data_IF_682212796859
#
_entry.id   IF_682212796859
#
_cell.length_a   1.000
_cell.length_b   1.000
_cell.length_c   1.000
_cell.angle_alpha   90.00
_cell.angle_beta   90.00
_cell.angle_gamma   90.00
#
_symmetry.space_group_name_H-M   'P 1'
#
loop_
_entity.id
_entity.type
_entity.pdbx_description
1 polymer ?
#
# COMPACT_ATOMS: atom_id res chain seq x y z
N UNK A 1 -33.97 -38.62 13.60
CA UNK A 1 -33.12 -37.65 12.83
C UNK A 1 -33.35 -36.53 12.70
N UNK A 2 -33.04 -35.68 13.38
CA UNK A 2 -33.37 -34.01 13.62
C UNK A 2 -33.53 -33.56 12.27
N UNK A 3 -33.94 -32.63 11.83
CA UNK A 3 -34.77 -31.51 10.67
C UNK A 3 -33.37 -31.05 10.38
N UNK A 4 -32.39 -30.79 9.27
CA UNK A 4 -31.68 -30.03 8.35
C UNK A 4 -32.61 -28.70 8.39
N UNK A 5 -31.27 -28.02 9.28
CA UNK A 5 -31.85 -26.15 8.82
C UNK A 5 -31.23 -25.89 7.88
N UNK A 6 -32.18 -25.65 7.00
CA UNK A 6 -32.04 -24.80 5.75
C UNK A 6 -31.26 -23.90 6.01
N UNK A 7 -30.28 -23.04 5.10
CA UNK A 7 -30.13 -21.58 5.06
C UNK A 7 -31.31 -20.93 4.51
N UNK A 8 -31.27 -20.01 5.80
CA UNK A 8 -32.02 -19.07 5.51
C UNK A 8 -31.54 -17.83 4.78
N UNK A 9 -32.63 -17.49 4.16
CA UNK A 9 -33.31 -16.58 3.24
C UNK A 9 -32.26 -14.91 4.55
N UNK A 10 -31.24 -14.34 3.26
CA UNK A 10 -31.33 -13.10 3.36
C UNK A 10 -32.02 -12.04 4.30
N UNK A 11 -32.16 -12.06 5.52
CA UNK A 11 -32.67 -11.36 6.38
C UNK A 11 -31.82 -9.62 6.33
N UNK A 12 -33.06 -9.02 6.19
CA UNK A 12 -32.57 -7.64 6.39
C UNK A 12 -31.23 -7.30 7.55
N UNK A 13 -30.02 -6.88 7.28
CA UNK A 13 -29.03 -6.90 8.66
C UNK A 13 -30.19 -6.30 9.83
N UNK A 14 -30.17 -7.27 10.88
CA UNK A 14 -30.65 -6.52 12.24
C UNK A 14 -29.97 -5.03 12.94
N UNK A 15 -30.21 -4.65 13.52
CA UNK A 15 -30.20 -3.09 13.96
C UNK A 15 -28.88 -3.83 14.82
N UNK A 16 -28.57 -4.70 15.73
CA UNK A 16 -28.12 -5.55 16.27
C UNK A 16 -26.03 -6.08 15.83
N UNK A 17 -26.52 -5.98 14.26
CA UNK A 17 -25.02 -7.15 13.68
C UNK A 17 -24.79 -5.40 13.19
N UNK A 18 -25.16 -4.37 12.92
CA UNK A 18 -24.39 -2.94 12.58
C UNK A 18 -23.81 -2.61 13.85
N UNK A 19 -24.64 -2.40 15.14
CA UNK A 19 -23.52 -1.95 16.24
C UNK A 19 -22.35 -3.17 16.46
N UNK A 20 -22.29 -4.37 16.69
CA UNK A 20 -21.35 -5.71 16.62
C UNK A 20 -20.15 -5.09 15.66
N UNK A 21 -20.64 -4.71 14.20
CA UNK A 21 -19.38 -4.60 13.47
C UNK A 21 -18.88 -3.01 13.51
N UNK A 22 -19.57 -2.44 14.02
CA UNK A 22 -19.19 -0.75 14.43
C UNK A 22 -18.04 -1.12 15.86
N UNK A 23 -18.53 -1.50 16.54
CA UNK A 23 -17.62 -2.39 17.70
C UNK A 23 -16.02 -2.73 17.32
N UNK A 24 -16.38 -3.91 16.42
CA UNK A 24 -15.66 -4.97 15.70
C UNK A 24 -14.27 -3.56 14.70
N UNK A 25 -15.00 -2.34 13.99
CA UNK A 25 -13.82 -2.04 13.38
C UNK A 25 -13.28 -0.58 14.12
N UNK A 26 -14.20 -0.38 15.30
CA UNK A 26 -13.34 0.53 15.84
C UNK A 26 -12.06 0.11 17.07
N UNK A 27 -11.97 -1.36 17.36
CA UNK A 27 -11.27 -1.94 17.78
C UNK A 27 -9.91 -2.82 16.68
N UNK A 28 -10.10 -2.58 15.76
CA UNK A 28 -9.20 -3.19 14.45
C UNK A 28 -8.74 -1.33 14.34
N UNK A 29 -9.37 -0.32 14.01
CA UNK A 29 -8.31 0.80 13.80
C UNK A 29 -7.81 1.61 15.06
N UNK A 30 -8.17 0.98 16.44
CA UNK A 30 -7.24 1.56 17.81
C UNK A 30 -5.96 0.89 17.54
N UNK A 31 -5.99 -0.57 16.59
CA UNK A 31 -4.53 -1.21 16.72
C UNK A 31 -3.80 -0.82 15.54
N UNK A 32 -4.42 -0.43 14.29
CA UNK A 32 -3.18 0.12 12.99
C UNK A 32 -4.77 1.20 12.43
N UNK A 33 -3.80 1.93 11.19
CA UNK A 33 -4.65 2.17 9.84
C UNK A 33 -4.94 1.22 9.03
N UNK A 34 -6.04 1.50 8.49
CA UNK A 34 -6.91 0.09 7.99
C UNK A 34 -7.34 1.35 6.37
N UNK A 35 -7.47 0.74 5.07
CA UNK A 35 -8.08 1.23 4.10
C UNK A 35 -9.35 0.62 4.30
N UNK A 36 -10.31 1.52 3.45
CA UNK A 36 -11.90 1.36 3.83
C UNK A 36 -12.02 -0.47 2.87
N UNK A 37 -11.08 -0.47 1.89
CA UNK A 37 -11.15 -1.95 1.16
C UNK A 37 -10.89 -3.35 2.53
N UNK A 38 -9.69 -2.85 2.64
CA UNK A 38 -9.55 -3.69 3.89
C UNK A 38 -10.14 -3.80 5.18
N UNK A 39 -10.65 -3.04 5.60
CA UNK A 39 -11.88 -2.90 6.70
C UNK A 39 -12.94 -3.45 6.47
N UNK A 40 -13.04 -2.93 5.32
CA UNK A 40 -14.54 -4.08 5.23
C UNK A 40 -14.32 -5.70 4.69
N UNK A 41 -13.41 -6.02 3.98
CA UNK A 41 -12.53 -7.45 3.92
C UNK A 41 -12.50 -8.19 5.42
N UNK A 42 -11.78 -7.15 6.10
CA UNK A 42 -11.91 -7.78 7.52
C UNK A 42 -12.93 -8.02 8.66
N UNK A 43 -13.93 -7.30 8.41
CA UNK A 43 -15.29 -7.27 8.56
C UNK A 43 -15.85 -8.55 8.81
N UNK A 44 -16.23 -8.69 7.07
CA UNK A 44 -16.83 -9.87 6.25
C UNK A 44 -15.72 -10.88 6.78
N UNK A 45 -14.62 -11.31 7.01
CA UNK A 45 -14.18 -12.50 7.37
C UNK A 45 -14.09 -12.72 8.81
N UNK A 46 -14.48 -11.83 9.73
CA UNK A 46 -15.57 -11.87 11.22
C UNK A 46 -16.84 -12.36 11.13
N UNK A 47 -17.41 -12.81 9.68
CA UNK A 47 -18.21 -13.35 9.97
C UNK A 47 -19.61 -12.04 9.89
N UNK A 48 -19.00 -11.16 9.62
CA UNK A 48 -20.47 -9.70 9.55
C UNK A 48 -20.76 -9.75 7.95
N UNK A 49 -22.06 -9.71 7.97
CA UNK A 49 -22.71 -9.44 6.55
C UNK A 49 -22.55 -8.29 5.51
N UNK A 50 -21.82 -8.44 4.30
CA UNK A 50 -21.51 -7.04 3.80
C UNK A 50 -21.72 -5.86 3.76
N UNK A 51 -23.40 -6.17 3.67
CA UNK A 51 -24.19 -4.80 3.76
C UNK A 51 -24.21 -4.31 4.91
N UNK A 52 -23.96 -4.68 5.91
CA UNK A 52 -23.33 -4.34 7.16
C UNK A 52 -22.20 -3.76 7.18
N UNK A 53 -21.40 -4.51 7.10
CA UNK A 53 -19.72 -4.06 6.69
C UNK A 53 -19.40 -2.55 5.68
N UNK A 54 -20.44 -2.87 4.85
CA UNK A 54 -20.25 -1.55 3.80
C UNK A 54 -21.30 -0.34 4.35
N UNK A 55 -21.57 -0.51 5.36
CA UNK A 55 -22.34 0.90 5.89
C UNK A 55 -21.73 1.32 7.09
N UNK A 56 -21.00 0.35 8.05
CA UNK A 56 -19.74 0.85 9.02
C UNK A 56 -19.06 1.73 8.03
N UNK A 57 -18.28 1.19 7.31
CA UNK A 57 -17.19 1.74 6.23
C UNK A 57 -17.29 3.17 5.99
N UNK A 58 -18.78 3.12 5.42
CA UNK A 58 -19.28 4.23 4.82
C UNK A 58 -19.42 5.70 5.78
N UNK A 59 -20.24 4.99 7.32
CA UNK A 59 -20.43 6.17 7.87
C UNK A 59 -18.92 6.49 8.96
N UNK A 60 -18.02 5.38 9.17
CA UNK A 60 -16.48 6.12 9.13
C UNK A 60 -15.96 7.22 8.15
N UNK A 61 -15.86 6.63 7.04
CA UNK A 61 -15.24 7.82 6.29
C UNK A 61 -16.34 9.08 6.16
N UNK A 62 -17.56 9.31 6.51
CA UNK A 62 -18.28 10.05 6.25
C UNK A 62 -18.02 11.45 7.89
N UNK A 63 -17.36 10.37 9.08
CA UNK A 63 -16.91 11.10 9.80
C UNK A 63 -15.52 11.03 10.06
N UNK A 64 -14.34 10.89 9.13
CA UNK A 64 -13.27 11.21 8.82
C UNK A 64 -12.85 10.50 9.86
N UNK A 65 -13.16 9.40 10.16
CA UNK A 65 -12.46 8.41 10.93
C UNK A 65 -11.53 7.87 9.66
N UNK A 66 -11.94 6.87 8.87
CA UNK A 66 -11.25 6.47 8.00
C UNK A 66 -11.51 7.43 6.53
N UNK A 67 -10.05 7.43 6.29
CA UNK A 67 -9.12 8.50 4.90
C UNK A 67 -8.16 7.53 4.35
N UNK A 68 -8.69 6.84 3.71
CA UNK A 68 -7.49 6.30 2.80
C UNK A 68 -6.80 7.74 1.75
N UNK A 69 -6.63 8.34 1.71
CA UNK A 69 -6.13 9.58 1.20
C UNK A 69 -5.19 10.43 2.46
N UNK A 70 -5.03 10.17 3.97
CA UNK A 70 -4.87 10.21 4.79
C UNK A 70 -3.61 8.91 4.93
N UNK A 71 -4.42 7.79 4.85
CA UNK A 71 -3.67 6.48 4.65
C UNK A 71 -2.72 6.49 3.79
N UNK A 72 -2.58 6.78 2.60
CA UNK A 72 -1.59 6.80 1.67
C UNK A 72 -0.24 7.63 1.52
N UNK A 73 -0.60 8.96 2.21
CA UNK A 73 0.13 9.88 2.64
C UNK A 73 1.11 9.31 3.81
N UNK A 74 0.44 8.41 4.74
CA UNK A 74 1.39 8.27 6.06
C UNK A 74 2.02 7.40 5.47
N UNK A 75 1.43 6.02 4.49
CA UNK A 75 2.25 5.21 4.23
C UNK A 75 3.79 5.41 3.49
N UNK A 76 3.24 6.64 2.61
CA UNK A 76 4.37 7.49 1.47
C UNK A 76 5.80 7.86 2.69
N UNK A 77 5.12 8.75 3.74
CA UNK A 77 6.14 9.03 4.42
C UNK A 77 6.84 7.78 5.00
N UNK A 78 5.92 6.85 5.77
CA UNK A 78 7.11 6.31 6.75
C UNK A 78 7.65 4.99 5.48
N UNK A 79 7.76 4.81 4.29
CA UNK A 79 8.23 4.09 3.21
C UNK A 79 9.45 4.36 2.80
N UNK A 80 8.96 5.99 2.81
CA UNK A 80 10.31 6.79 2.46
C UNK A 80 11.25 7.20 3.55
N UNK A 81 11.01 6.82 4.42
CA UNK A 81 12.14 6.69 5.81
C UNK A 81 12.95 5.42 5.57
N UNK A 82 12.13 4.31 5.32
CA UNK A 82 12.77 3.35 4.80
C UNK A 82 13.72 2.96 4.24
N UNK A 83 13.76 4.06 2.74
CA UNK A 83 14.28 4.15 1.50
C UNK A 83 14.08 3.01 0.76
N UNK A 84 12.21 3.39 0.54
CA UNK A 84 11.27 2.64 -0.51
C UNK A 84 11.50 3.32 -1.92
N UNK A 85 11.58 3.34 -3.00
CA UNK A 85 11.02 3.82 -4.01
C UNK A 85 9.55 3.76 -4.41
N UNK A 86 9.44 5.06 -5.36
CA UNK A 86 7.69 5.06 -5.49
C UNK A 86 7.12 4.25 -6.18
N UNK A 87 7.61 3.03 -7.48
CA UNK A 87 7.32 1.91 -7.79
C UNK A 87 6.44 0.67 -6.69
N UNK A 88 7.37 0.97 -5.41
CA UNK A 88 7.06 -0.17 -4.82
C UNK A 88 6.06 -0.22 -4.18
N UNK A 89 6.33 1.42 -3.33
CA UNK A 89 5.18 2.10 -2.60
C UNK A 89 3.28 1.83 -3.06
N UNK A 90 3.58 2.22 -4.56
CA UNK A 90 2.74 2.34 -5.57
C UNK A 90 1.85 0.64 -5.65
N UNK A 91 2.98 0.08 -5.82
CA UNK A 91 2.17 -1.65 -6.02
C UNK A 91 1.60 -2.03 -4.73
N UNK A 92 2.04 -1.95 -3.43
CA UNK A 92 1.92 -1.87 -2.04
C UNK A 92 0.41 -1.29 -1.76
N UNK A 93 0.01 -0.25 -2.04
CA UNK A 93 -1.10 0.73 -1.86
C UNK A 93 -2.13 -0.21 -2.84
N UNK A 94 -1.44 0.05 -4.09
CA UNK A 94 -2.43 -0.83 -4.85
C UNK A 94 -3.34 -2.31 -4.33
N UNK A 95 -2.25 -3.03 -3.62
CA UNK A 95 -2.94 -4.42 -3.01
C UNK A 95 -4.03 -3.84 -1.58
N UNK A 96 -3.33 -3.18 -1.01
CA UNK A 96 -4.61 -2.63 -0.20
C UNK A 96 -5.61 -1.44 -0.94
N UNK A 97 -5.89 -1.63 -1.88
CA UNK A 97 -7.02 -1.50 -2.54
C UNK A 97 -7.13 -0.03 -2.66
N UNK A 98 -6.37 0.62 -2.89
CA UNK A 98 -6.59 2.67 -2.84
C UNK A 98 -6.16 2.62 -4.59
N UNK A 99 -7.37 3.60 -5.18
CA UNK A 99 -7.56 4.07 -6.36
C UNK A 99 -5.69 4.71 -6.96
N UNK A 100 -6.07 4.57 -8.33
CA UNK A 100 -4.73 5.44 -9.26
C UNK A 100 -4.35 6.45 -8.63
N UNK A 101 -6.23 7.07 -8.44
CA UNK A 101 -5.46 8.43 -8.27
C UNK A 101 -5.04 9.23 -7.27
N UNK A 102 -5.77 8.68 -6.10
CA UNK A 102 -4.96 8.64 -4.59
C UNK A 102 -3.37 8.35 -4.43
N UNK A 103 -3.34 7.25 -5.01
CA UNK A 103 -2.46 6.72 -5.03
C UNK A 103 -0.64 7.57 -5.81
N UNK A 104 -1.45 8.27 -6.69
CA UNK A 104 -0.44 9.36 -8.06
C UNK A 104 -0.62 10.73 -6.71
N UNK A 105 -1.24 11.20 -6.32
CA UNK A 105 -1.63 11.75 -5.74
C UNK A 105 -0.55 12.09 -3.60
N UNK A 106 -0.84 11.12 -3.57
CA UNK A 106 0.39 10.56 -2.30
C UNK A 106 1.81 10.62 -2.86
N UNK A 107 2.33 9.97 -4.20
CA UNK A 107 3.78 10.41 -4.72
C UNK A 107 3.85 11.51 -4.86
N UNK A 108 3.08 12.41 -5.12
CA UNK A 108 3.51 13.44 -6.19
C UNK A 108 4.08 14.37 -4.70
N UNK A 109 3.06 13.88 -3.33
CA UNK A 109 3.78 15.34 -2.30
C UNK A 109 4.84 14.54 -1.41
N UNK A 110 5.30 13.18 -2.21
CA UNK A 110 6.52 12.68 -1.56
C UNK A 110 7.90 13.48 -1.95
N UNK A 111 9.24 13.10 -1.67
CA UNK A 111 10.71 13.42 -1.74
C UNK A 111 10.87 13.57 -3.06
N UNK A 112 11.56 14.39 -3.35
CA UNK A 112 12.91 14.17 -4.20
C UNK A 112 13.45 12.78 -4.78
N UNK A 113 12.47 11.69 -5.74
CA UNK A 113 13.40 10.60 -5.76
C UNK A 113 14.38 9.95 -6.53
N UNK A 114 14.79 10.73 -7.12
CA UNK A 114 16.04 10.57 -7.52
C UNK A 114 17.34 11.03 -6.27
N UNK A 115 16.77 12.03 -5.95
CA UNK A 115 17.86 12.06 -4.13
C UNK A 115 17.50 11.54 -3.26
N UNK A 116 16.67 10.09 -3.04
CA UNK A 116 16.45 9.50 -2.26
C UNK A 116 17.19 8.21 -2.38
N UNK A 117 17.30 8.02 -3.78
CA UNK A 117 17.81 6.82 -4.53
C UNK A 117 19.11 7.41 -4.37
N UNK A 118 20.10 8.36 -4.49
CA UNK A 118 21.34 8.52 -4.45
C UNK A 118 21.92 8.74 -2.86
N UNK A 119 20.66 9.00 -1.86
CA UNK A 119 20.79 8.61 -0.53
C UNK A 119 21.15 7.15 0.23
N UNK A 120 19.99 6.35 -0.41
CA UNK A 120 19.98 4.80 -0.01
C UNK A 120 21.02 4.23 -0.54
N UNK A 121 21.81 4.86 -2.33
CA UNK A 121 22.71 4.14 -2.81
C UNK A 121 23.96 4.31 -1.97
N UNK A 122 24.29 5.37 -1.76
CA UNK A 122 25.60 5.94 -0.55
C UNK A 122 25.61 5.36 0.83
N UNK A 123 24.05 5.22 1.35
CA UNK A 123 24.19 4.22 2.65
C UNK A 123 24.61 3.09 2.59
N UNK A 124 24.45 2.11 1.19
CA UNK A 124 24.68 0.92 1.09
C UNK A 124 26.18 1.03 0.60
N UNK A 125 26.51 1.70 0.00
CA UNK A 125 27.38 0.97 -0.95
C UNK A 125 28.62 2.40 -0.64
N UNK A 126 28.48 3.10 0.30
CA UNK A 126 29.58 4.17 0.38
C UNK A 126 29.23 5.67 -0.97
N UNK A 127 29.93 6.84 -0.74
CA UNK A 127 30.47 7.77 -1.07
C UNK A 127 30.98 7.95 -2.90
N UNK A 128 31.94 6.53 -2.48
CA UNK A 128 32.82 6.62 -3.96
C UNK A 128 31.40 5.90 -5.31
N UNK A 129 32.20 6.33 -6.38
CA UNK A 129 31.10 6.25 -7.91
C UNK A 129 31.94 4.42 -7.97
N UNK A 130 30.70 3.95 -8.70
CA UNK A 130 31.09 2.43 -9.18
C UNK A 130 32.52 2.39 -10.00
N UNK A 131 33.70 1.28 -9.94
CA UNK A 131 34.91 1.56 -11.03
C UNK A 131 34.44 0.81 -11.67
N UNK A 132 33.75 0.16 -11.56
CA UNK A 132 33.07 -1.38 -12.41
C UNK A 132 31.81 -1.52 -12.91
N UNK A 133 31.55 -1.74 -14.25
CA UNK A 133 30.15 -2.25 -14.64
C UNK A 133 29.70 -3.00 -13.57
N UNK A 134 30.00 -4.12 -13.33
CA UNK A 134 30.02 -5.03 -12.16
C UNK A 134 29.04 -4.95 -10.72
N UNK A 135 29.65 -3.18 -10.24
CA UNK A 135 29.78 -2.64 -9.36
C UNK A 135 28.14 -1.74 -9.04
N UNK A 136 28.39 -1.35 -10.49
CA UNK A 136 27.12 -0.29 -11.32
C UNK A 136 26.06 -1.35 -11.60
N UNK A 137 26.10 -2.44 -11.93
CA UNK A 137 25.43 -3.73 -12.16
C UNK A 137 24.19 -3.98 -10.73
N UNK A 138 25.10 -4.25 -10.01
CA UNK A 138 24.97 -4.39 -8.58
C UNK A 138 24.40 -3.27 -7.73
N UNK A 139 24.72 -1.92 -7.71
CA UNK A 139 24.00 -0.88 -7.30
C UNK A 139 22.64 -0.72 -7.96
N UNK A 140 22.19 -0.82 -9.39
CA UNK A 140 21.13 -0.67 -9.80
C UNK A 140 20.32 -1.71 -9.26
N UNK A 141 20.37 -2.97 -9.31
CA UNK A 141 19.93 -4.05 -9.00
C UNK A 141 19.30 -4.25 -7.40
N UNK A 142 20.09 -3.34 -6.67
CA UNK A 142 19.64 -3.13 -5.12
C UNK A 142 18.20 -2.23 -4.80
N UNK A 143 18.62 -0.64 -6.10
CA UNK A 143 17.63 0.17 -6.13
C UNK A 143 16.23 -0.61 -7.02
N UNK A 144 16.33 -1.45 -7.57
CA UNK A 144 15.21 -1.85 -8.74
C UNK A 144 14.47 -2.42 -7.43
N UNK A 145 15.29 -3.36 -6.93
CA UNK A 145 14.58 -4.17 -5.82
C UNK A 145 13.52 -3.59 -4.45
N UNK A 146 14.16 -2.27 -4.59
CA UNK A 146 13.77 -1.32 -3.71
C UNK A 146 12.56 -0.32 -4.11
N UNK A 147 12.32 -0.63 -5.62
CA UNK A 147 11.62 -0.16 -5.98
C UNK A 147 11.47 1.14 -6.86
N UNK A 148 12.63 1.43 -6.91
CA UNK A 148 12.77 2.65 -7.60
C UNK A 148 13.03 2.96 -9.50
N UNK A 149 12.88 3.71 -10.01
CA UNK A 149 12.64 3.25 -11.36
C UNK A 149 13.84 3.46 -12.49
N UNK A 150 13.58 3.11 -13.03
CA UNK A 150 15.01 3.23 -14.59
C UNK A 150 15.65 4.80 -14.13
N UNK A 151 15.13 5.70 -14.27
CA UNK A 151 15.16 7.09 -14.20
C UNK A 151 16.44 7.82 -13.09
N UNK A 152 15.28 6.89 -11.39
CA UNK A 152 16.24 7.18 -10.55
C UNK A 152 17.55 6.71 -10.55
N UNK A 153 17.58 5.22 -10.93
CA UNK A 153 18.21 4.19 -10.49
C UNK A 153 19.86 5.12 -11.74
N UNK A 154 19.40 5.23 -12.72
CA UNK A 154 20.03 6.39 -13.99
C UNK A 154 20.23 7.24 -12.81
N UNK A 155 19.71 8.45 -12.29
CA UNK A 155 20.55 9.21 -11.53
C UNK A 155 21.37 8.65 -10.86
N UNK A 156 21.21 7.90 -9.75
CA UNK A 156 22.15 7.39 -8.89
C UNK A 156 23.36 6.65 -8.85
N UNK A 157 23.24 5.97 -9.85
CA UNK A 157 24.14 5.44 -10.63
C UNK A 157 25.14 5.31 -11.53
N UNK A 158 24.50 6.49 -12.53
CA UNK A 158 25.15 6.92 -13.60
C UNK A 158 25.22 5.25 -14.54
N UNK A 159 24.85 4.49 -14.02
CA UNK A 159 24.18 3.26 -14.84
C UNK A 159 23.30 3.52 -15.81
N UNK A 160 23.25 2.98 -17.54
CA UNK A 160 22.04 2.55 -18.37
C UNK A 160 22.25 1.18 -17.72
N UNK A 161 20.49 1.03 -17.76
CA UNK A 161 19.47 0.19 -17.67
C UNK A 161 19.56 -0.28 -19.07
N UNK A 162 20.28 -1.10 -19.55
CA UNK A 162 20.25 -2.05 -20.73
C UNK A 162 18.52 -2.47 -20.50
N UNK A 163 17.54 -2.09 -20.84
CA UNK A 163 15.80 -2.62 -20.92
C UNK A 163 16.27 -3.30 -22.51
N UNK A 164 17.05 -4.80 -21.97
CA UNK A 164 17.34 -5.57 -23.21
C UNK A 164 16.16 -5.90 -23.95
N UNK A 165 15.66 -5.73 -25.25
CA UNK A 165 14.81 -5.85 -26.23
C UNK A 165 14.77 -7.77 -25.99
N UNK A 166 13.91 -8.09 -25.41
CA UNK A 166 13.48 -9.60 -25.56
C UNK A 166 12.24 -9.69 -26.59
N UNK A 167 12.95 -9.02 -27.83
CA UNK A 167 12.73 -9.19 -29.01
C UNK A 167 11.79 -10.55 -29.08
N UNK A 168 11.05 -11.31 -29.88
CA UNK A 168 10.82 -13.14 -29.87
C UNK A 168 10.95 -13.80 -30.68
#
# INVERSE_FOLDING_TARGET
>A
MPPRRLPGTADATAPGDTLAARLAATTLLARRDFTARELSERLIQRGFEEAAAAGVVAELIGAGVLDDGRYAQNYVAYHVGRGQGPLRIAAELRRSGLTADLIEAALATGPDWSALARRVCRAKFGVQPPDTWAQSARQARFLQYRGFSSDHIRAATGAELDTGSMDP
#
